data_IF_673412584596
#
_entry.id   IF_673412584596
#
_cell.length_a   1.000
_cell.length_b   1.000
_cell.length_c   1.000
_cell.angle_alpha   90.00
_cell.angle_beta   90.00
_cell.angle_gamma   90.00
#
_symmetry.space_group_name_H-M   'P 1'
#
loop_
_entity.id
_entity.type
_entity.pdbx_description
1 polymer ?
#
# COMPACT_ATOMS: atom_id res chain seq x y z
N UNK A 1 -13.96 -26.99 5.50
CA UNK A 1 -15.38 -26.47 6.19
C UNK A 1 -14.88 -24.79 6.17
N UNK A 2 -15.59 -23.71 6.00
CA UNK A 2 -15.45 -22.35 6.32
C UNK A 2 -15.47 -22.29 7.74
N UNK A 3 -14.45 -21.48 8.29
CA UNK A 3 -15.01 -21.58 10.13
C UNK A 3 -15.73 -20.20 10.08
N UNK A 4 -16.26 -20.26 11.35
CA UNK A 4 -17.20 -19.44 11.94
C UNK A 4 -17.30 -18.02 11.32
N UNK A 5 -16.12 -17.91 11.82
CA UNK A 5 -16.00 -16.35 11.58
C UNK A 5 -15.99 -15.84 9.98
N UNK A 6 -15.43 -16.73 9.17
CA UNK A 6 -15.36 -16.64 7.56
C UNK A 6 -17.10 -16.74 7.34
N UNK A 7 -17.28 -17.31 7.96
CA UNK A 7 -19.24 -17.81 7.28
C UNK A 7 -19.74 -16.25 7.46
N UNK A 8 -19.69 -15.91 9.16
CA UNK A 8 -20.24 -14.58 9.00
C UNK A 8 -19.70 -13.47 8.76
N UNK A 9 -18.63 -13.16 8.03
CA UNK A 9 -17.80 -12.42 7.08
C UNK A 9 -18.79 -12.39 5.65
N UNK A 10 -18.49 -13.70 5.65
CA UNK A 10 -18.83 -13.91 4.30
C UNK A 10 -20.99 -13.31 4.03
N UNK A 11 -21.36 -13.63 5.62
CA UNK A 11 -23.13 -13.33 5.07
C UNK A 11 -23.38 -11.68 4.78
N UNK A 12 -22.21 -10.85 5.10
CA UNK A 12 -22.58 -9.32 5.58
C UNK A 12 -22.71 -9.03 3.33
N UNK A 13 -23.00 -8.01 3.26
CA UNK A 13 -22.92 -7.13 1.91
C UNK A 13 -21.88 -6.62 2.18
N UNK A 14 -21.60 -5.99 0.89
CA UNK A 14 -20.32 -4.83 0.61
C UNK A 14 -20.20 -3.66 1.41
N UNK A 15 -21.66 -3.19 1.62
CA UNK A 15 -21.30 -1.96 2.63
C UNK A 15 -20.98 -2.43 4.08
N UNK A 16 -21.49 -3.30 4.69
CA UNK A 16 -21.38 -3.91 6.09
C UNK A 16 -20.22 -4.51 6.23
N UNK A 17 -19.09 -5.34 4.97
CA UNK A 17 -18.51 -5.06 5.47
C UNK A 17 -17.22 -4.13 5.35
N UNK A 18 -17.90 -2.77 4.63
CA UNK A 18 -16.59 -1.60 4.60
C UNK A 18 -16.71 -1.02 6.04
N UNK A 19 -17.95 -0.42 6.50
CA UNK A 19 -18.02 -0.51 7.99
C UNK A 19 -17.62 -1.34 8.88
N UNK A 20 -17.52 -3.00 8.91
CA UNK A 20 -16.39 -3.77 9.83
C UNK A 20 -14.91 -3.40 9.89
N UNK A 21 -14.40 -3.02 8.45
CA UNK A 21 -12.80 -3.27 8.40
C UNK A 21 -13.00 -1.97 9.18
N UNK A 22 -13.42 -0.51 8.71
CA UNK A 22 -13.29 1.04 8.84
C UNK A 22 -13.12 0.73 10.84
N UNK A 23 -14.56 0.21 11.53
CA UNK A 23 -14.26 -0.07 12.35
C UNK A 23 -12.92 -0.82 13.42
N UNK A 24 -12.40 -1.61 12.60
CA UNK A 24 -11.46 -2.42 12.83
C UNK A 24 -10.32 -2.14 12.59
N UNK A 25 -10.08 -1.39 11.83
CA UNK A 25 -8.60 -0.08 11.74
C UNK A 25 -8.64 0.82 12.77
N UNK A 26 -9.80 1.33 13.15
CA UNK A 26 -9.75 2.31 14.12
C UNK A 26 -9.47 1.72 15.57
N UNK A 27 -10.11 0.40 16.10
CA UNK A 27 -10.04 -0.34 17.01
C UNK A 27 -8.50 -1.18 17.14
N UNK A 28 -7.86 -1.23 16.06
CA UNK A 28 -6.45 -1.75 15.96
C UNK A 28 -5.53 -0.02 15.89
N UNK A 29 -5.52 0.98 15.54
CA UNK A 29 -5.31 1.75 15.63
C UNK A 29 -5.04 2.49 16.96
N UNK A 30 -5.67 2.70 17.52
CA UNK A 30 -6.02 2.50 19.12
C UNK A 30 -5.53 1.70 19.76
N UNK A 31 -5.56 0.67 19.78
CA UNK A 31 -4.70 -0.47 20.41
C UNK A 31 -2.89 -0.38 20.00
N UNK A 32 -2.76 0.31 19.00
CA UNK A 32 -1.22 0.44 18.99
C UNK A 32 -0.91 1.52 19.61
N UNK A 33 -1.88 2.92 19.65
CA UNK A 33 -1.38 4.06 20.10
C UNK A 33 -1.12 3.79 21.98
N UNK A 34 -2.09 3.14 22.46
CA UNK A 34 -1.60 2.87 23.77
C UNK A 34 -0.50 1.96 24.12
N UNK A 35 -0.56 1.13 23.12
CA UNK A 35 0.70 0.51 23.21
C UNK A 35 2.05 1.35 23.28
N UNK A 36 2.02 2.22 22.09
CA UNK A 36 3.05 2.73 21.92
C UNK A 36 3.04 3.89 23.44
N UNK A 37 2.00 4.27 24.16
CA UNK A 37 2.14 5.21 24.77
C UNK A 37 2.94 4.50 26.27
N UNK A 38 2.36 3.08 26.66
CA UNK A 38 2.13 2.64 27.66
C UNK A 38 4.44 2.25 27.23
N UNK A 39 4.58 2.14 26.03
CA UNK A 39 6.19 1.74 26.21
C UNK A 39 6.75 3.03 26.04
N UNK A 40 6.50 3.74 25.99
CA UNK A 40 7.13 5.13 26.22
C UNK A 40 6.66 5.77 27.84
N UNK A 41 6.23 4.66 28.79
CA UNK A 41 6.16 4.90 29.98
C UNK A 41 4.52 5.68 30.49
N UNK A 42 3.68 6.55 28.97
CA UNK A 42 2.36 6.56 29.62
C UNK A 42 1.43 5.21 29.74
N UNK A 43 1.10 4.84 31.04
CA UNK A 43 0.57 3.62 30.96
C UNK A 43 -0.66 4.40 31.15
N UNK A 44 -1.55 3.72 30.83
CA UNK A 44 -3.36 3.81 30.98
C UNK A 44 -4.14 2.74 31.05
N UNK A 45 -4.83 2.37 32.67
CA UNK A 45 -5.27 1.05 33.04
C UNK A 45 -6.74 1.04 32.60
N UNK A 46 -6.83 1.83 32.01
CA UNK A 46 -8.63 1.85 31.09
C UNK A 46 -8.69 0.82 30.75
N UNK A 47 -9.80 -0.16 31.42
CA UNK A 47 -10.25 -1.21 30.68
C UNK A 47 -10.06 -1.29 28.79
N UNK A 48 -9.78 -2.33 28.14
CA UNK A 48 -10.43 -2.08 26.89
C UNK A 48 -12.09 -2.27 26.65
N UNK A 49 -12.74 -2.33 27.31
CA UNK A 49 -14.21 -2.43 27.37
C UNK A 49 -14.90 -0.60 27.31
N UNK A 50 -13.83 0.00 27.88
CA UNK A 50 -14.16 1.17 27.94
C UNK A 50 -13.40 2.12 26.62
N UNK A 51 -12.44 1.95 26.16
CA UNK A 51 -11.94 3.03 25.86
C UNK A 51 -11.77 2.06 24.27
N UNK A 52 -12.32 1.28 23.81
CA UNK A 52 -12.93 0.77 22.49
C UNK A 52 -14.09 1.10 22.16
N UNK A 53 -14.87 1.83 22.49
CA UNK A 53 -16.03 2.58 22.38
C UNK A 53 -15.48 3.65 21.16
N UNK A 54 -15.79 3.63 19.60
CA UNK A 54 -15.29 4.32 18.76
C UNK A 54 -16.51 5.31 18.13
N UNK A 55 -16.42 6.47 18.34
CA UNK A 55 -17.40 7.38 17.98
C UNK A 55 -17.57 7.54 16.23
N UNK A 56 -18.70 6.80 15.87
CA UNK A 56 -19.11 6.92 14.47
C UNK A 56 -20.01 7.79 14.23
N UNK A 57 -20.69 8.83 14.68
CA UNK A 57 -21.92 9.59 14.56
C UNK A 57 -21.63 10.85 15.45
N UNK A 58 -21.16 11.80 15.44
CA UNK A 58 -20.92 12.93 15.93
C UNK A 58 -21.62 14.24 15.50
N UNK A 59 -22.42 14.65 16.44
CA UNK A 59 -23.62 15.87 16.01
C UNK A 59 -22.69 17.02 15.82
N UNK A 60 -22.84 17.78 15.02
CA UNK A 60 -21.55 18.70 14.35
C UNK A 60 -21.12 19.06 12.90
N UNK A 61 -20.64 20.06 12.99
CA UNK A 61 -20.12 20.32 11.43
C UNK A 61 -18.51 19.95 11.30
N UNK A 62 -17.93 19.01 12.45
CA UNK A 62 -16.92 18.13 12.09
C UNK A 62 -17.63 16.84 12.03
N UNK A 63 -16.71 15.46 11.08
CA UNK A 63 -16.91 13.88 11.02
C UNK A 63 -16.36 13.72 11.27
N UNK A 64 -16.62 12.61 12.01
CA UNK A 64 -15.66 11.86 13.11
C UNK A 64 -14.71 10.94 12.28
N UNK A 65 -13.60 10.20 12.67
CA UNK A 65 -12.87 9.75 11.95
C UNK A 65 -13.12 8.58 11.05
N UNK A 66 -13.66 8.02 11.47
CA UNK A 66 -14.94 6.65 11.35
C UNK A 66 -15.93 7.51 10.03
N UNK A 67 -16.67 8.74 10.31
CA UNK A 67 -17.34 8.94 8.82
C UNK A 67 -16.67 9.49 8.04
N UNK A 68 -15.20 10.01 7.95
CA UNK A 68 -13.83 10.53 7.41
C UNK A 68 -13.84 9.61 6.27
N UNK A 69 -13.53 8.58 7.21
CA UNK A 69 -12.32 7.17 6.76
C UNK A 69 -14.11 6.48 5.73
N UNK A 70 -15.01 6.19 6.22
CA UNK A 70 -16.18 5.62 5.47
C UNK A 70 -16.60 7.06 3.88
N UNK A 71 -16.76 8.04 3.85
CA UNK A 71 -16.81 8.68 3.09
C UNK A 71 -15.46 8.60 1.61
N UNK A 72 -14.10 8.56 2.56
CA UNK A 72 -13.09 8.22 1.67
C UNK A 72 -13.50 6.65 0.28
N UNK A 73 -14.40 6.35 1.35
CA UNK A 73 -14.54 4.83 0.42
C UNK A 73 -15.89 4.75 0.04
N UNK A 74 -16.18 5.95 -0.27
CA UNK A 74 -17.74 6.20 -1.24
C UNK A 74 -18.85 5.67 -0.20
N UNK A 75 -19.18 5.47 1.04
CA UNK A 75 -19.96 4.95 1.88
C UNK A 75 -20.53 6.22 2.78
N UNK A 76 -21.90 6.67 2.17
CA UNK A 76 -22.15 7.38 3.06
C UNK A 76 -23.39 7.51 3.48
N UNK A 77 -23.66 8.37 4.46
CA UNK A 77 -24.43 8.12 6.07
C UNK A 77 -26.19 8.13 5.66
N UNK A 78 -26.67 8.37 4.44
CA UNK A 78 -28.17 8.15 4.34
C UNK A 78 -28.60 6.73 4.84
N UNK A 79 -27.62 6.14 5.73
CA UNK A 79 -28.18 4.33 6.41
C UNK A 79 -27.34 4.29 7.24
N UNK A 80 -26.80 5.23 7.98
CA UNK A 80 -25.78 5.14 9.39
C UNK A 80 -26.46 3.58 9.87
N UNK A 81 -27.59 3.86 10.20
CA UNK A 81 -28.44 3.88 11.60
C UNK A 81 -28.79 1.83 11.27
N UNK A 82 -29.16 2.08 9.91
CA UNK A 82 -29.44 0.71 9.82
C UNK A 82 -28.80 -0.54 9.42
N UNK A 83 -27.56 0.29 9.12
CA UNK A 83 -26.07 -0.44 8.99
C UNK A 83 -25.56 -1.09 10.07
N UNK A 84 -25.41 0.21 11.34
CA UNK A 84 -25.13 -0.70 12.56
C UNK A 84 -25.73 -1.40 13.01
N UNK A 85 -27.31 -0.87 12.98
CA UNK A 85 -27.99 -2.38 13.61
C UNK A 85 -28.00 -3.29 13.08
N UNK A 86 -28.02 -3.75 11.83
CA UNK A 86 -27.63 -4.88 11.32
C UNK A 86 -26.63 -5.64 11.64
N UNK A 87 -25.36 -4.60 11.75
CA UNK A 87 -24.37 -5.64 12.27
C UNK A 87 -24.26 -5.99 14.11
N UNK A 88 -25.11 -5.27 14.71
CA UNK A 88 -25.38 -5.17 15.92
C UNK A 88 -26.36 -6.28 16.34
N UNK A 89 -27.29 -6.66 15.47
CA UNK A 89 -28.41 -7.53 15.27
C UNK A 89 -27.73 -9.28 14.84
N UNK A 90 -26.52 -9.50 14.10
CA UNK A 90 -25.12 -10.25 13.94
C UNK A 90 -24.63 -10.52 15.16
N UNK A 91 -24.60 -9.49 16.10
CA UNK A 91 -23.32 -9.54 17.33
C UNK A 91 -22.10 -9.64 16.88
N UNK A 92 -22.13 -8.87 15.75
CA UNK A 92 -20.63 -8.44 15.41
C UNK A 92 -20.05 -6.89 16.24
N UNK A 93 -21.10 -6.25 16.25
CA UNK A 93 -20.62 -5.02 17.45
C UNK A 93 -21.81 -4.81 18.40
N UNK A 94 -21.32 -3.74 19.18
CA UNK A 94 -21.95 -3.16 20.31
C UNK A 94 -22.34 -1.49 19.78
N UNK A 95 -23.75 -1.20 19.79
CA UNK A 95 -23.84 0.07 19.62
C UNK A 95 -24.22 0.66 20.80
N UNK A 96 -23.88 1.97 21.02
CA UNK A 96 -24.17 2.98 21.88
C UNK A 96 -24.65 4.33 21.56
N UNK A 97 -26.18 4.89 22.31
CA UNK A 97 -26.67 6.11 21.84
C UNK A 97 -26.50 6.79 23.14
N UNK A 98 -26.36 8.19 22.89
CA UNK A 98 -25.77 8.91 23.86
C UNK A 98 -26.53 10.23 23.86
N UNK A 99 -27.35 10.72 24.35
CA UNK A 99 -27.48 12.29 23.88
C UNK A 99 -26.50 12.71 24.84
N UNK A 100 -25.82 14.04 24.22
CA UNK A 100 -24.91 14.68 24.99
C UNK A 100 -25.51 16.48 24.68
N UNK A 101 -25.84 16.73 25.90
CA UNK A 101 -26.39 18.16 26.06
C UNK A 101 -24.87 18.88 25.71
N UNK A 102 -24.84 20.09 24.75
CA UNK A 102 -23.72 20.69 24.91
C UNK A 102 -24.52 22.07 24.54
N UNK A 103 -23.41 23.16 24.40
CA UNK A 103 -23.71 24.68 24.00
C UNK A 103 -25.15 24.90 23.21
N UNK A 104 -25.09 24.06 21.81
CA UNK A 104 -25.77 23.84 21.02
C UNK A 104 -27.13 23.08 21.13
N UNK A 105 -27.63 22.80 22.29
CA UNK A 105 -28.45 21.89 22.74
C UNK A 105 -27.99 20.34 22.87
N UNK A 106 -29.37 19.93 23.18
CA UNK A 106 -28.94 18.09 22.73
C UNK A 106 -28.71 18.05 21.49
N UNK A 107 -27.84 16.63 21.57
CA UNK A 107 -27.14 16.16 20.36
C UNK A 107 -27.00 14.88 20.29
N UNK A 108 -27.28 13.77 19.56
CA UNK A 108 -27.13 12.71 19.63
C UNK A 108 -25.80 12.22 18.87
N UNK A 109 -24.78 11.58 19.79
CA UNK A 109 -24.03 10.63 19.61
C UNK A 109 -23.91 9.24 19.48
N UNK A 110 -23.69 8.74 18.35
CA UNK A 110 -23.63 7.05 18.31
C UNK A 110 -22.43 6.63 18.56
N UNK A 111 -21.82 5.38 19.08
CA UNK A 111 -20.63 4.85 19.73
C UNK A 111 -21.07 3.59 18.79
N UNK A 112 -19.41 2.92 18.53
CA UNK A 112 -19.91 1.37 18.24
C UNK A 112 -18.84 1.07 18.93
N UNK A 113 -18.54 -0.74 19.17
CA UNK A 113 -17.50 -1.30 19.38
C UNK A 113 -17.56 -2.45 18.71
N UNK A 114 -16.54 -2.54 18.32
CA UNK A 114 -16.81 -4.56 17.77
C UNK A 114 -16.50 -5.58 18.89
N UNK A 115 -17.49 -6.34 19.06
CA UNK A 115 -17.74 -7.48 19.40
C UNK A 115 -16.07 -8.78 19.29
N UNK A 116 -15.89 -9.59 19.71
CA UNK A 116 -14.76 -10.42 19.86
C UNK A 116 -15.09 -11.39 18.52
N UNK A 117 -16.31 -11.83 18.46
CA UNK A 117 -17.14 -12.35 17.05
C UNK A 117 -16.46 -11.20 16.03
N UNK A 118 -17.01 -10.02 15.81
CA UNK A 118 -16.89 -9.10 14.83
C UNK A 118 -15.36 -8.77 14.14
N UNK A 119 -14.38 -8.71 15.61
CA UNK A 119 -12.91 -8.74 15.18
C UNK A 119 -12.50 -10.02 14.65
N UNK A 120 -13.62 -11.17 14.78
CA UNK A 120 -12.62 -12.53 14.58
C UNK A 120 -12.97 -12.76 12.57
N UNK A 121 -14.75 -11.88 12.78
CA UNK A 121 -15.02 -12.22 10.99
C UNK A 121 -14.07 -10.89 10.32
N UNK A 122 -13.96 -9.87 10.70
CA UNK A 122 -12.77 -8.59 9.98
C UNK A 122 -11.77 -9.76 9.49
N UNK A 123 -10.94 -10.09 10.74
CA UNK A 123 -9.91 -10.50 10.15
C UNK A 123 -10.04 -11.40 9.47
N UNK A 124 -10.70 -12.75 9.61
CA UNK A 124 -11.38 -14.31 8.64
C UNK A 124 -11.27 -13.30 7.03
N UNK A 125 -12.28 -12.09 7.18
CA UNK A 125 -12.80 -11.68 6.12
C UNK A 125 -11.66 -11.48 4.85
N UNK A 126 -10.73 -9.82 5.67
CA UNK A 126 -9.60 -9.30 5.10
C UNK A 126 -8.57 -10.45 4.74
N UNK A 127 -8.81 -11.26 5.39
CA UNK A 127 -7.56 -12.23 4.97
C UNK A 127 -6.18 -11.92 6.42
N UNK A 128 -6.60 -10.75 6.97
CA UNK A 128 -5.42 -10.16 7.85
C UNK A 128 -4.71 -11.49 8.87
N UNK A 129 -3.89 -11.11 8.64
CA UNK A 129 -2.13 -12.30 9.32
C UNK A 129 -2.89 -12.04 11.07
N UNK A 130 -3.54 -13.22 11.50
CA UNK A 130 -3.83 -13.30 13.18
C UNK A 130 -2.81 -13.01 13.71
N UNK A 131 -2.77 -12.69 15.08
CA UNK A 131 -2.18 -11.85 15.91
C UNK A 131 -0.88 -13.13 16.01
N UNK A 132 0.32 -12.43 16.31
CA UNK A 132 2.06 -12.84 16.89
C UNK A 132 1.11 -14.04 18.36
N UNK A 133 1.76 -15.23 18.06
CA UNK A 133 1.83 -16.75 18.76
C UNK A 133 2.79 -16.47 19.73
N UNK A 134 2.78 -17.06 21.44
CA UNK A 134 3.73 -17.14 21.57
C UNK A 134 4.73 -17.83 21.18
N UNK A 135 6.09 -17.29 21.10
CA UNK A 135 7.38 -18.11 20.23
C UNK A 135 7.24 -17.50 18.93
N UNK A 136 6.47 -16.95 18.61
CA UNK A 136 6.55 -16.19 16.99
C UNK A 136 7.50 -15.07 17.27
N UNK A 137 8.75 -14.45 16.23
CA UNK A 137 9.30 -13.61 16.19
C UNK A 137 8.62 -12.37 15.67
N UNK A 138 9.21 -11.11 16.17
CA UNK A 138 8.05 -10.00 15.99
C UNK A 138 8.85 -9.70 14.51
N UNK A 139 8.01 -8.33 13.85
CA UNK A 139 8.28 -8.09 12.33
C UNK A 139 9.47 -8.16 12.59
N UNK A 140 10.35 -7.26 13.28
CA UNK A 140 11.44 -6.51 13.27
C UNK A 140 12.42 -8.01 13.72
N UNK A 141 12.34 -8.66 14.28
CA UNK A 141 13.06 -10.07 14.63
C UNK A 141 13.40 -10.77 13.65
N UNK A 142 12.10 -10.87 12.28
CA UNK A 142 11.44 -11.81 11.50
C UNK A 142 12.26 -11.33 10.27
N UNK A 143 12.54 -9.63 10.33
CA UNK A 143 13.13 -9.21 9.11
C UNK A 143 14.67 -9.60 9.49
N UNK A 144 15.26 -9.52 10.65
CA UNK A 144 16.80 -9.13 10.86
C UNK A 144 17.02 -10.90 10.58
N UNK A 145 16.46 -11.92 10.54
CA UNK A 145 16.35 -13.31 10.66
C UNK A 145 16.38 -13.61 8.98
N UNK A 146 15.68 -12.65 8.38
CA UNK A 146 15.36 -13.06 6.74
C UNK A 146 16.82 -12.05 5.80
N UNK A 147 17.62 -11.40 7.06
CA UNK A 147 18.82 -10.56 6.36
C UNK A 147 19.73 -11.68 6.79
N UNK A 148 19.82 -12.57 8.02
CA UNK A 148 21.05 -13.30 8.26
C UNK A 148 20.93 -14.45 7.38
N UNK A 149 19.76 -14.83 7.10
CA UNK A 149 19.62 -16.34 5.79
C UNK A 149 19.68 -15.65 4.80
N UNK A 150 19.70 -14.41 3.81
CA UNK A 150 20.06 -14.13 2.73
C UNK A 150 22.03 -14.03 2.76
N UNK A 151 22.51 -13.64 4.58
CA UNK A 151 23.68 -13.27 4.38
C UNK A 151 24.50 -14.58 4.12
N UNK A 152 23.75 -15.69 4.53
CA UNK A 152 24.65 -16.84 5.19
C UNK A 152 25.41 -17.57 3.46
N UNK A 153 26.98 -17.76 3.68
CA UNK A 153 27.32 -17.94 5.16
C UNK A 153 28.52 -16.39 5.79
N UNK A 154 27.65 -15.29 5.27
CA UNK A 154 28.06 -14.09 5.37
C UNK A 154 27.85 -14.10 6.95
N UNK A 155 27.70 -12.24 7.51
CA UNK A 155 27.07 -11.75 8.73
C UNK A 155 26.80 -11.10 8.66
N UNK A 156 25.63 -10.45 9.60
CA UNK A 156 24.64 -9.43 9.75
C UNK A 156 24.51 -8.51 11.13
N UNK A 157 24.19 -7.41 10.78
CA UNK A 157 24.79 -6.39 12.05
C UNK A 157 22.98 -6.90 12.75
N UNK A 158 23.03 -7.06 13.98
CA UNK A 158 21.90 -7.08 15.07
C UNK A 158 22.06 -5.97 15.72
N UNK A 159 20.90 -5.13 15.65
CA UNK A 159 20.77 -3.77 17.23
C UNK A 159 19.15 -4.40 18.09
N UNK A 160 19.59 -3.57 18.76
CA UNK A 160 18.47 -3.34 20.14
C UNK A 160 18.43 -4.77 20.74
N UNK A 161 18.09 -4.73 22.44
CA UNK A 161 18.09 -5.78 22.96
C UNK A 161 17.30 -6.20 23.00
N UNK A 162 16.00 -6.07 22.11
CA UNK A 162 14.80 -7.14 22.07
C UNK A 162 15.12 -8.61 21.31
N UNK A 163 15.82 -7.42 19.65
CA UNK A 163 16.02 -8.26 18.67
C UNK A 163 17.14 -9.52 18.94
N UNK A 164 17.89 -8.56 19.65
CA UNK A 164 19.22 -9.81 20.59
C UNK A 164 18.50 -11.04 20.96
N UNK A 165 17.83 -10.68 22.37
CA UNK A 165 17.16 -11.82 23.44
C UNK A 165 16.08 -12.57 21.88
N UNK A 166 15.61 -12.13 21.11
CA UNK A 166 14.68 -12.86 20.86
C UNK A 166 15.49 -13.78 19.57
N UNK A 167 16.60 -13.69 18.95
CA UNK A 167 17.21 -14.16 17.93
C UNK A 167 18.86 -15.34 18.84
N UNK A 168 19.29 -14.61 20.12
CA UNK A 168 20.36 -14.77 20.69
C UNK A 168 19.89 -15.54 22.29
N UNK A 169 19.50 -14.55 22.44
CA UNK A 169 19.15 -15.08 24.09
C UNK A 169 18.14 -15.93 24.27
N UNK A 170 17.26 -15.88 24.13
CA UNK A 170 16.04 -16.69 24.34
C UNK A 170 15.67 -17.94 23.90
N UNK A 171 16.10 -18.15 22.41
CA UNK A 171 16.11 -19.35 22.02
C UNK A 171 17.05 -20.48 22.07
N UNK A 172 16.99 -21.80 22.47
CA UNK A 172 17.65 -22.76 22.41
C UNK A 172 17.44 -24.27 21.83
N UNK A 173 18.59 -24.38 20.99
CA UNK A 173 19.98 -23.34 20.23
C UNK A 173 19.45 -21.99 20.11
N UNK A 174 19.95 -20.60 19.88
CA UNK A 174 20.13 -19.67 19.51
C UNK A 174 19.92 -19.22 17.84
N UNK A 175 19.30 -19.01 17.59
CA UNK A 175 19.21 -18.78 16.04
C UNK A 175 19.98 -17.85 15.46
N UNK A 176 20.99 -17.22 16.42
CA UNK A 176 21.73 -16.62 15.40
C UNK A 176 22.80 -16.59 16.41
N UNK A 177 23.93 -16.49 15.74
CA UNK A 177 25.44 -16.54 16.88
C UNK A 177 26.58 -15.77 16.02
N UNK A 178 27.75 -15.07 17.04
CA UNK A 178 28.12 -14.27 17.06
C UNK A 178 28.63 -13.25 17.86
N UNK A 179 29.38 -11.70 18.10
CA UNK A 179 29.67 -10.90 18.47
C UNK A 179 29.42 -9.67 18.04
N UNK A 180 29.92 -8.93 18.75
CA UNK A 180 29.55 -7.16 18.84
C UNK A 180 28.79 -6.62 17.95
N UNK A 181 28.00 -7.08 17.28
CA UNK A 181 27.27 -6.91 15.75
C UNK A 181 27.15 -7.84 14.83
N UNK A 182 28.45 -8.31 14.53
CA UNK A 182 28.60 -9.48 13.44
C UNK A 182 27.69 -10.66 14.02
N UNK A 183 26.70 -11.05 13.53
CA UNK A 183 25.67 -12.07 13.60
C UNK A 183 25.80 -13.18 12.38
N UNK A 184 25.95 -14.13 12.42
CA UNK A 184 25.42 -15.40 11.20
C UNK A 184 24.66 -16.44 11.78
N UNK A 185 23.81 -16.56 11.04
CA UNK A 185 22.88 -17.92 10.97
C UNK A 185 22.99 -19.19 11.42
N UNK A 186 22.33 -19.45 12.55
CA UNK A 186 22.62 -19.90 13.47
C UNK A 186 21.98 -21.57 12.19
N UNK A 187 22.25 -22.87 12.61
CA UNK A 187 21.26 -24.36 12.48
C UNK A 187 19.79 -24.37 12.69
N UNK A 188 19.80 -24.10 13.96
CA UNK A 188 18.45 -23.66 14.28
C UNK A 188 17.76 -22.28 14.06
N UNK A 189 18.23 -21.53 13.82
CA UNK A 189 17.66 -20.41 12.83
C UNK A 189 17.35 -20.55 11.68
N UNK A 190 18.01 -21.53 10.64
CA UNK A 190 17.51 -21.60 9.40
C UNK A 190 16.53 -22.84 9.41
N UNK A 191 16.56 -23.86 10.22
CA UNK A 191 15.47 -24.53 10.44
C UNK A 191 14.13 -23.79 10.98
N UNK A 192 14.65 -23.20 12.23
CA UNK A 192 12.85 -21.56 12.42
C UNK A 192 12.58 -21.47 11.27
N UNK A 193 13.42 -20.70 10.33
CA UNK A 193 13.03 -19.87 9.29
C UNK A 193 12.49 -21.08 8.18
N UNK A 194 12.67 -21.96 8.13
CA UNK A 194 12.32 -22.77 6.92
C UNK A 194 10.79 -23.37 7.75
N UNK A 195 10.70 -23.58 8.76
CA UNK A 195 9.18 -24.19 9.39
C UNK A 195 8.15 -23.16 9.93
N UNK A 196 8.17 -21.89 9.98
CA UNK A 196 7.50 -20.73 10.02
C UNK A 196 7.50 -19.72 8.53
N UNK A 197 8.53 -20.10 7.95
CA UNK A 197 8.21 -18.75 6.30
C UNK A 197 6.99 -18.64 6.23
N UNK A 198 6.07 -19.98 5.55
CA UNK A 198 4.74 -19.36 4.97
C UNK A 198 3.87 -18.92 6.05
N UNK A 199 4.17 -19.17 7.71
CA UNK A 199 3.19 -18.08 8.45
C UNK A 199 3.83 -16.55 9.08
N UNK A 200 5.35 -16.50 8.78
CA UNK A 200 5.92 -15.15 9.04
C UNK A 200 5.61 -14.59 7.60
N UNK A 201 5.52 -15.09 6.06
CA UNK A 201 5.04 -14.22 4.92
C UNK A 201 3.66 -13.43 5.00
N UNK A 202 2.87 -14.28 5.57
CA UNK A 202 1.33 -13.99 5.82
C UNK A 202 1.28 -13.01 7.09
N UNK A 203 2.15 -13.53 8.40
CA UNK A 203 2.34 -12.42 9.38
C UNK A 203 2.62 -10.73 8.93
N UNK A 204 3.77 -11.08 8.19
CA UNK A 204 4.79 -9.54 7.68
C UNK A 204 4.86 -9.80 6.25
N UNK A 205 3.54 -9.38 5.70
CA UNK A 205 3.63 -9.10 4.03
C UNK A 205 4.60 -8.53 3.77
N UNK A 206 5.12 -7.08 4.32
CA UNK A 206 5.70 -6.21 4.26
C UNK A 206 7.45 -6.57 3.93
N UNK A 207 7.61 -7.85 4.78
CA UNK A 207 9.22 -8.43 4.96
C UNK A 207 9.42 -9.53 3.94
N UNK A 208 10.29 -9.11 2.60
CA UNK A 208 10.48 -9.60 1.62
C UNK A 208 10.95 -11.05 1.71
N UNK A 209 10.74 -11.78 2.69
CA UNK A 209 11.63 -13.18 3.36
C UNK A 209 11.53 -14.27 2.13
N UNK A 210 13.08 -14.84 1.25
CA UNK A 210 13.08 -15.38 0.30
C UNK A 210 12.58 -17.05 0.51
N UNK A 211 12.17 -17.56 -0.37
CA UNK A 211 11.53 -19.26 -0.26
C UNK A 211 12.63 -19.42 0.41
N UNK A 212 12.45 -20.47 1.52
CA UNK A 212 13.51 -21.50 2.23
C UNK A 212 14.20 -22.30 1.16
N UNK A 213 13.35 -22.92 0.34
CA UNK A 213 13.46 -24.40 -0.61
C UNK A 213 13.68 -23.62 -1.49
N UNK A 214 14.11 -22.42 -1.97
CA UNK A 214 14.28 -22.03 -3.24
C UNK A 214 12.76 -22.21 -4.06
N UNK A 215 11.86 -21.97 -3.66
CA UNK A 215 10.37 -21.85 -4.23
C UNK A 215 10.26 -20.50 -5.44
N UNK A 216 8.45 -21.11 -6.45
CA UNK A 216 9.30 -20.37 -7.57
C UNK A 216 10.14 -19.42 -7.10
N UNK A 217 11.27 -18.99 -8.26
CA UNK A 217 12.00 -17.51 -7.87
C UNK A 217 11.35 -16.84 -7.83
N UNK A 218 11.81 -15.51 -6.90
CA UNK A 218 11.78 -14.26 -6.63
C UNK A 218 11.83 -14.09 -8.55
N UNK A 219 10.62 -13.21 -9.28
CA UNK A 219 10.81 -12.53 -10.98
C UNK A 219 12.52 -12.69 -11.47
N UNK A 220 12.33 -13.74 -12.24
CA UNK A 220 13.77 -13.58 -12.69
C UNK A 220 14.68 -12.55 -12.86
N UNK A 221 15.83 -12.57 -12.25
CA UNK A 221 16.41 -11.46 -12.06
C UNK A 221 16.59 -10.36 -12.95
N UNK A 222 16.56 -10.72 -14.04
CA UNK A 222 16.16 -9.96 -15.66
C UNK A 222 14.95 -9.09 -15.90
N UNK A 223 13.94 -9.97 -15.07
CA UNK A 223 12.47 -9.18 -15.17
C UNK A 223 12.64 -8.08 -13.97
N UNK A 224 12.83 -8.53 -12.78
CA UNK A 224 12.81 -7.17 -11.78
C UNK A 224 14.25 -6.19 -12.78
N UNK A 225 15.05 -6.39 -12.85
CA UNK A 225 16.33 -4.76 -13.38
C UNK A 225 15.10 -4.53 -14.80
N UNK A 226 14.84 -5.22 -15.50
CA UNK A 226 13.59 -5.02 -16.93
C UNK A 226 12.78 -3.68 -16.03
N UNK A 227 12.22 -3.81 -14.59
CA UNK A 227 10.84 -3.24 -14.39
C UNK A 227 11.96 -1.86 -13.53
N UNK A 228 12.84 -2.40 -13.30
CA UNK A 228 13.27 -1.31 -12.65
C UNK A 228 13.99 -0.09 -13.53
N UNK A 229 14.74 -0.56 -14.93
CA UNK A 229 14.88 0.58 -15.75
C UNK A 229 14.07 0.95 -16.24
N UNK A 230 12.53 0.20 -16.17
CA UNK A 230 11.45 1.18 -16.73
C UNK A 230 11.09 1.91 -15.77
N UNK A 231 10.95 2.32 -14.32
CA UNK A 231 10.68 2.71 -13.37
C UNK A 231 11.58 4.12 -13.09
N UNK A 232 13.03 3.67 -13.32
CA UNK A 232 14.32 4.61 -14.04
C UNK A 232 13.88 5.76 -15.09
N UNK A 233 13.30 5.17 -15.72
CA UNK A 233 13.07 5.95 -17.30
C UNK A 233 12.26 7.02 -17.16
N UNK A 234 10.86 6.50 -16.27
CA UNK A 234 9.55 7.45 -15.10
C UNK A 234 10.50 8.35 -14.54
N UNK A 235 11.15 7.73 -13.79
CA UNK A 235 11.64 9.02 -12.85
C UNK A 235 12.55 10.21 -13.59
N UNK A 236 13.45 9.53 -14.81
CA UNK A 236 14.08 10.47 -15.50
C UNK A 236 13.07 11.62 -16.48
N UNK A 237 12.50 10.84 -17.01
CA UNK A 237 11.59 11.28 -18.18
C UNK A 237 10.27 12.71 -17.34
N UNK A 238 10.30 12.15 -15.73
CA UNK A 238 9.43 13.17 -14.94
C UNK A 238 10.55 14.50 -14.55
N UNK A 239 11.99 13.88 -14.61
CA UNK A 239 12.90 15.29 -14.22
C UNK A 239 13.01 15.80 -15.79
N UNK A 240 12.85 15.62 -16.56
CA UNK A 240 13.11 16.31 -17.78
C UNK A 240 11.95 17.15 -17.76
N UNK A 241 10.52 17.05 -18.08
CA UNK A 241 9.29 17.36 -18.16
C UNK A 241 9.15 18.65 -17.39
N UNK A 242 9.75 18.01 -15.32
CA UNK A 242 9.86 19.17 -14.75
C UNK A 242 10.63 20.43 -14.76
N UNK A 243 11.87 20.03 -15.71
CA UNK A 243 13.02 20.92 -15.87
C UNK A 243 12.89 22.00 -16.85
N UNK A 244 11.94 21.17 -17.89
CA UNK A 244 11.55 21.71 -19.71
C UNK A 244 10.74 22.83 -19.12
N UNK A 245 9.78 22.65 -17.77
CA UNK A 245 8.31 23.26 -17.34
C UNK A 245 8.89 24.25 -17.03
N UNK A 246 9.89 24.07 -16.27
CA UNK A 246 10.60 25.37 -15.15
C UNK A 246 11.23 26.26 -16.32
N UNK A 247 11.81 25.70 -17.57
CA UNK A 247 12.68 27.02 -18.44
C UNK A 247 11.37 28.09 -19.24
N UNK A 248 10.69 26.70 -19.69
CA UNK A 248 9.42 27.49 -20.25
C UNK A 248 8.76 28.59 -18.94
N UNK A 249 8.70 28.59 -17.72
CA UNK A 249 8.07 29.40 -17.04
C UNK A 249 9.42 30.67 -16.98
N UNK A 250 10.35 30.49 -17.03
CA UNK A 250 11.27 31.73 -16.99
C UNK A 250 11.47 32.47 -18.48
N UNK A 251 11.27 31.57 -19.61
CA UNK A 251 11.68 32.30 -20.59
C UNK A 251 10.00 32.88 -20.82
N UNK A 252 8.80 32.57 -20.39
CA UNK A 252 7.69 33.46 -20.71
C UNK A 252 7.78 34.33 -19.36
N UNK A 253 8.21 34.33 -18.34
CA UNK A 253 8.81 35.55 -17.15
C UNK A 253 9.92 36.68 -17.89
N UNK A 254 11.11 36.19 -18.48
CA UNK A 254 11.51 37.21 -19.66
C UNK A 254 11.30 37.77 -20.74
N UNK A 255 9.72 37.07 -21.49
CA UNK A 255 8.76 38.02 -22.38
C UNK A 255 8.31 39.16 -21.59
N UNK A 256 7.68 38.64 -20.75
CA UNK A 256 6.60 39.53 -19.22
C UNK A 256 7.67 40.54 -19.04
N UNK A 257 9.32 40.83 -18.74
CA UNK A 257 9.93 41.73 -18.25
C UNK A 257 10.34 42.66 -19.30
N UNK A 258 10.83 41.71 -21.17
CA UNK A 258 11.11 42.22 -21.86
C UNK A 258 9.56 43.28 -22.65
N UNK A 259 8.71 42.56 -22.22
CA UNK A 259 7.67 43.59 -22.98
C UNK A 259 6.99 44.74 -22.02
N UNK A 260 7.57 45.07 -20.59
CA UNK A 260 7.11 46.05 -20.28
C UNK A 260 7.86 47.61 -21.03
N UNK A 261 6.67 48.94 -20.67
CA UNK A 261 7.01 49.89 -22.05
C UNK A 261 8.50 50.04 -21.24
N UNK A 262 8.97 50.22 -22.53
CA UNK A 262 10.37 51.28 -22.52
C UNK A 262 10.26 52.88 -23.16
N UNK A 263 10.53 53.90 -22.26
CA UNK A 263 11.00 55.38 -22.52
C UNK A 263 12.19 55.24 -22.74
N UNK A 264 11.91 55.65 -24.49
CA UNK A 264 13.02 56.03 -25.14
C UNK A 264 13.44 55.45 -26.34
N UNK A 265 13.12 56.68 -27.06
CA UNK A 265 13.09 56.46 -28.63
C UNK A 265 13.93 56.04 -29.67
N UNK A 266 15.26 56.26 -28.89
CA UNK A 266 16.31 56.00 -29.39
C UNK A 266 17.10 54.62 -29.78
N UNK A 267 16.15 53.93 -28.42
CA UNK A 267 16.61 52.51 -28.19
C UNK A 267 15.31 51.12 -28.91
N UNK A 268 14.41 51.67 -29.73
CA UNK A 268 13.22 51.53 -29.69
C UNK A 268 13.45 49.73 -30.69
N UNK A 269 14.17 49.88 -31.72
CA UNK A 269 14.82 48.53 -32.46
C UNK A 269 15.53 47.88 -31.55
N UNK A 270 16.81 48.30 -31.02
CA UNK A 270 16.88 47.55 -29.79
C UNK A 270 16.28 46.29 -28.79
N UNK A 271 15.14 47.13 -28.39
CA UNK A 271 14.51 46.56 -27.15
C UNK A 271 13.16 45.88 -28.08
N UNK A 272 13.01 45.98 -29.75
CA UNK A 272 12.05 44.94 -30.37
C UNK A 272 12.76 43.61 -30.27
N UNK A 273 14.25 44.15 -30.99
CA UNK A 273 15.27 42.82 -30.64
C UNK A 273 14.91 42.17 -29.99
N UNK A 274 15.43 42.52 -28.62
CA UNK A 274 15.42 41.84 -27.55
C UNK A 274 13.85 41.26 -27.23
N UNK A 275 12.79 41.80 -27.91
CA UNK A 275 11.14 41.06 -27.53
C UNK A 275 11.15 40.12 -28.40
N UNK A 276 12.10 40.21 -29.71
CA UNK A 276 11.41 38.96 -30.59
C UNK A 276 12.67 37.51 -29.71
N UNK A 277 13.66 37.78 -29.29
CA UNK A 277 14.83 37.22 -29.20
C UNK A 277 14.07 36.28 -27.78
N UNK A 278 13.17 36.96 -27.11
CA UNK A 278 12.62 36.30 -25.46
C UNK A 278 11.33 35.59 -26.03
N UNK A 279 10.78 36.06 -26.99
CA UNK A 279 9.22 35.15 -27.55
C UNK A 279 10.14 33.89 -28.28
N UNK A 280 11.35 33.77 -29.20
CA UNK A 280 11.64 32.79 -29.48
C UNK A 280 12.30 31.61 -28.89
N UNK A 281 12.48 32.32 -28.01
CA UNK A 281 13.43 31.67 -26.58
C UNK A 281 12.12 31.08 -25.73
N UNK A 282 11.08 31.55 -25.69
CA UNK A 282 9.84 30.75 -25.28
C UNK A 282 8.91 29.97 -26.39
N UNK A 283 9.32 30.17 -27.09
CA UNK A 283 8.74 29.16 -28.10
C UNK A 283 9.39 28.67 -28.02
N UNK A 284 10.83 27.85 -28.20
CA UNK A 284 11.25 26.76 -28.42
C UNK A 284 11.67 25.91 -26.87
N UNK A 285 10.91 26.80 -25.87
CA UNK A 285 10.96 25.83 -24.69
C UNK A 285 9.80 25.38 -24.38
N UNK A 286 8.77 26.18 -24.96
CA UNK A 286 7.46 25.40 -25.08
C UNK A 286 7.40 24.19 -25.78
N UNK A 287 7.92 23.90 -27.22
CA UNK A 287 8.45 23.04 -27.58
C UNK A 287 9.40 21.84 -26.60
N UNK A 288 10.23 21.94 -26.03
CA UNK A 288 10.85 21.25 -25.83
C UNK A 288 10.08 20.73 -23.97
N UNK A 289 9.33 21.63 -23.45
CA UNK A 289 8.41 21.23 -22.40
C UNK A 289 7.10 20.20 -22.89
N UNK A 290 6.57 20.01 -24.62
CA UNK A 290 5.63 19.40 -24.85
C UNK A 290 6.34 18.04 -25.37
N UNK A 291 7.46 18.17 -26.17
CA UNK A 291 8.07 16.79 -26.21
C UNK A 291 8.51 15.82 -24.60
N UNK A 292 9.26 16.81 -23.98
CA UNK A 292 9.28 15.95 -22.52
C UNK A 292 7.94 15.23 -21.74
N UNK A 293 6.72 16.43 -22.11
CA UNK A 293 5.52 15.61 -21.83
C UNK A 293 5.10 14.79 -22.19
N UNK A 294 5.07 14.37 -23.59
CA UNK A 294 5.15 13.14 -24.28
C UNK A 294 6.28 12.15 -24.28
N UNK A 295 7.60 12.53 -24.08
CA UNK A 295 8.23 10.99 -23.60
C UNK A 295 7.84 10.71 -22.32
N UNK A 296 7.74 11.38 -21.14
CA UNK A 296 6.94 11.05 -19.74
C UNK A 296 5.72 10.39 -19.99
N UNK A 297 4.98 10.77 -20.61
CA UNK A 297 3.59 10.14 -20.94
C UNK A 297 3.52 8.43 -21.51
N UNK A 298 4.91 8.73 -22.67
CA UNK A 298 5.62 7.23 -23.25
C UNK A 298 6.11 6.39 -22.28
N UNK A 299 6.75 7.24 -21.36
CA UNK A 299 7.80 6.31 -20.14
C UNK A 299 6.67 5.31 -19.30
N UNK A 300 5.88 6.27 -18.62
CA UNK A 300 4.65 5.52 -17.96
C UNK A 300 4.34 4.65 -18.40
N UNK A 301 3.28 4.67 -19.54
CA UNK A 301 2.43 3.74 -20.27
C UNK A 301 2.88 2.51 -20.52
N UNK A 302 4.48 2.86 -21.16
CA UNK A 302 5.20 1.37 -21.44
C UNK A 302 5.55 0.53 -20.01
N UNK A 303 5.70 1.35 -18.67
CA UNK A 303 5.87 0.54 -17.28
C UNK A 303 4.53 -0.01 -16.69
N UNK A 304 3.18 1.11 -17.24
CA UNK A 304 1.96 0.54 -16.61
C UNK A 304 1.70 -0.92 -17.50
N UNK A 305 1.85 -0.98 -18.65
CA UNK A 305 1.37 -2.49 -19.56
C UNK A 305 2.47 -3.23 -19.06
N UNK A 306 3.76 -2.95 -18.34
CA UNK A 306 5.07 -3.56 -18.41
C UNK A 306 4.76 -4.68 -16.96
N UNK A 307 3.91 -3.57 -15.72
CA UNK A 307 3.84 -3.52 -14.47
C UNK A 307 2.20 -4.84 -14.47
N UNK A 308 1.53 -4.65 -15.45
CA UNK A 308 0.30 -4.91 -15.68
C UNK A 308 0.41 -6.72 -16.11
N UNK A 309 1.15 -6.76 -17.38
CA UNK A 309 2.08 -7.77 -17.98
C UNK A 309 2.04 -8.64 -16.74
N UNK A 310 2.89 -8.26 -16.12
CA UNK A 310 3.53 -9.13 -14.70
C UNK A 310 2.92 -9.75 -13.52
N UNK A 311 1.88 -8.74 -13.54
CA UNK A 311 0.68 -9.03 -12.38
C UNK A 311 -0.16 -10.14 -13.07
N UNK A 312 -0.59 -10.20 -14.37
CA UNK A 312 -1.33 -11.43 -15.07
C UNK A 312 -0.76 -12.54 -14.77
N UNK A 313 0.25 -12.41 -15.28
CA UNK A 313 1.48 -13.88 -15.78
C UNK A 313 1.70 -14.75 -13.81
N UNK A 314 1.38 -13.56 -12.54
CA UNK A 314 1.60 -14.02 -11.71
C UNK A 314 0.32 -14.66 -10.87
N UNK A 315 -0.92 -14.08 -11.64
CA UNK A 315 -2.19 -14.62 -11.38
C UNK A 315 -2.30 -16.16 -12.35
N UNK A 316 -1.78 -16.12 -12.89
CA UNK A 316 -2.01 -17.36 -14.30
C UNK A 316 -1.17 -18.21 -13.66
N UNK A 317 0.06 -18.09 -12.76
CA UNK A 317 0.68 -18.89 -12.11
C UNK A 317 2.24 -19.48 -13.38
N UNK A 318 1.83 -18.71 -14.23
CA UNK A 318 3.08 -18.59 -15.72
C UNK A 318 4.54 -19.25 -15.14
N UNK A 319 5.29 -19.70 -15.31
CA UNK A 319 6.55 -20.34 -15.25
C UNK A 319 7.78 -18.68 -14.88
N UNK A 320 8.49 -18.46 -13.78
CA UNK A 320 9.67 -17.40 -14.04
C UNK A 320 10.52 -18.03 -15.13
N UNK A 321 10.34 -17.06 -16.46
CA UNK A 321 11.71 -17.55 -16.89
C UNK A 321 11.79 -17.00 -18.06
N UNK A 322 12.62 -16.40 -19.21
CA UNK A 322 13.27 -15.71 -20.09
C UNK A 322 11.75 -15.85 -21.00
N UNK A 323 10.87 -16.24 -21.12
CA UNK A 323 9.26 -15.88 -22.28
C UNK A 323 8.83 -14.61 -21.09
N UNK A 324 8.78 -15.04 -19.93
CA UNK A 324 8.11 -13.87 -18.86
C UNK A 324 8.46 -11.96 -19.49
N UNK A 325 10.32 -12.45 -19.28
CA UNK A 325 10.97 -11.44 -19.41
C UNK A 325 10.31 -10.33 -20.74
N UNK A 326 10.66 -11.87 -21.86
CA UNK A 326 10.26 -10.88 -23.36
C UNK A 326 8.77 -10.59 -23.47
N UNK A 327 7.45 -11.13 -22.88
CA UNK A 327 6.02 -10.40 -22.84
C UNK A 327 5.98 -9.28 -22.05
N UNK A 328 6.55 -9.38 -20.99
CA UNK A 328 6.80 -7.76 -20.47
C UNK A 328 7.15 -7.02 -20.84
N UNK A 329 8.10 -7.16 -21.57
CA UNK A 329 8.68 -6.18 -22.68
C UNK A 329 8.22 -6.18 -23.87
N UNK A 330 7.68 -6.67 -24.34
CA UNK A 330 6.91 -6.57 -25.30
C UNK A 330 5.35 -6.06 -25.24
N UNK A 331 4.73 -6.33 -24.19
CA UNK A 331 3.43 -5.95 -23.51
C UNK A 331 3.80 -3.94 -23.39
N UNK A 332 5.01 -3.68 -22.63
CA UNK A 332 5.70 -2.66 -22.64
C UNK A 332 5.78 -1.60 -23.98
N UNK A 333 6.08 -2.46 -24.65
CA UNK A 333 6.15 -1.70 -26.60
C UNK A 333 4.89 -1.87 -26.77
N UNK A 334 4.33 -2.39 -26.52
CA UNK A 334 2.72 -2.07 -26.82
C UNK A 334 1.98 -0.63 -25.96
N UNK A 335 2.25 -0.46 -24.97
CA UNK A 335 2.08 0.22 -24.13
C UNK A 335 2.56 2.09 -24.79
N UNK A 336 3.67 1.79 -25.79
CA UNK A 336 4.07 3.18 -26.08
C UNK A 336 2.99 3.84 -26.89
N UNK A 337 2.39 2.97 -27.68
CA UNK A 337 1.23 3.42 -28.90
C UNK A 337 0.02 3.17 -28.50
N UNK A 338 -0.35 2.45 -27.06
CA UNK A 338 -1.75 2.72 -26.83
C UNK A 338 -1.96 3.91 -25.96
N UNK A 339 -3.38 3.91 -26.19
CA UNK A 339 -3.95 5.07 -25.73
C UNK A 339 -4.59 4.45 -24.31
N UNK A 340 -4.98 2.60 -24.34
CA UNK A 340 -5.47 1.75 -23.21
C UNK A 340 -4.50 0.81 -22.75
N UNK A 341 -4.88 1.00 -21.36
CA UNK A 341 -3.90 -0.26 -20.15
C UNK A 341 -4.86 -1.64 -20.10
N UNK A 342 -4.39 -2.34 -20.55
CA UNK A 342 -5.38 -3.68 -20.45
C UNK A 342 -5.76 -3.72 -19.21
N UNK A 343 -6.90 -4.16 -18.35
CA UNK A 343 -7.82 -4.46 -17.19
C UNK A 343 -7.05 -5.38 -16.56
N UNK A 344 -6.37 -5.59 -15.28
CA UNK A 344 -5.40 -6.68 -14.65
C UNK A 344 -6.44 -7.70 -14.15
N UNK A 345 -6.43 -8.74 -13.88
CA UNK A 345 -7.29 -9.49 -13.87
C UNK A 345 -7.58 -9.68 -11.97
N UNK A 346 -8.44 -10.39 -11.59
CA UNK A 346 -9.13 -10.72 -10.21
C UNK A 346 -8.09 -11.59 -9.54
N UNK A 347 -7.44 -11.60 -8.66
CA UNK A 347 -6.45 -12.27 -7.94
C UNK A 347 -6.58 -13.52 -7.01
N UNK A 348 -8.17 -12.96 -6.21
CA UNK A 348 -9.03 -13.81 -5.08
C UNK A 348 -8.07 -13.41 -3.75
N UNK A 349 -7.32 -12.35 -4.05
CA UNK A 349 -6.97 -11.57 -2.38
C UNK A 349 -7.60 -10.12 -2.62
N UNK A 350 -8.76 -10.54 -1.63
CA UNK A 350 -9.48 -9.04 -1.62
C UNK A 350 -8.75 -7.42 -1.31
N UNK A 351 -8.20 -7.45 -0.74
CA UNK A 351 -7.00 -6.05 -0.66
C UNK A 351 -6.09 -5.87 -1.30
N UNK A 352 -5.77 -6.86 -2.37
CA UNK A 352 -5.08 -6.51 -3.84
C UNK A 352 -5.73 -6.26 -4.53
N UNK A 353 -6.93 -7.16 -4.67
CA UNK A 353 -8.29 -6.70 -5.89
C UNK A 353 -8.83 -5.58 -5.91
N UNK A 354 -9.14 -4.76 -4.28
CA UNK A 354 -9.86 -3.58 -4.20
C UNK A 354 -9.31 -2.63 -4.77
N UNK A 355 -7.51 -2.82 -4.04
CA UNK A 355 -6.93 -1.36 -4.75
C UNK A 355 -6.29 -1.77 -5.96
N UNK A 356 -6.15 -2.41 -6.75
CA UNK A 356 -5.98 -2.71 -8.58
C UNK A 356 -7.05 -2.28 -8.37
N UNK A 357 -8.13 -2.81 -8.60
CA UNK A 357 -9.17 -2.40 -9.71
C UNK A 357 -10.03 -1.07 -9.05
N UNK A 358 -10.04 -0.15 -8.19
CA UNK A 358 -10.04 1.35 -7.63
C UNK A 358 -8.89 1.62 -8.40
N UNK A 359 -7.49 1.79 -8.55
CA UNK A 359 -6.90 2.18 -9.51
C UNK A 359 -7.22 2.12 -10.83
N UNK A 360 -7.76 1.25 -11.06
CA UNK A 360 -7.58 0.84 -12.92
C UNK A 360 -9.15 1.86 -13.09
N UNK A 361 -10.14 1.67 -12.22
CA UNK A 361 -11.82 2.24 -12.54
C UNK A 361 -11.47 3.83 -12.37
N UNK A 362 -10.47 4.35 -11.74
CA UNK A 362 -10.00 5.82 -11.60
C UNK A 362 -9.17 6.53 -13.05
N UNK A 363 -8.75 5.67 -13.45
CA UNK A 363 -7.48 5.71 -14.97
C UNK A 363 -8.64 5.43 -16.01
N UNK A 364 -9.63 4.53 -15.99
CA UNK A 364 -10.71 4.28 -17.44
C UNK A 364 -11.93 5.15 -16.88
N UNK A 365 -11.84 6.44 -15.95
CA UNK A 365 -13.38 7.44 -15.62
C UNK A 365 -13.95 6.30 -15.92
N UNK A 366 -14.37 5.70 -15.21
CA UNK A 366 -15.25 4.37 -14.75
C UNK A 366 -15.86 4.58 -13.78
N UNK A 367 -15.24 4.65 -12.73
CA UNK A 367 -15.84 5.44 -11.32
C UNK A 367 -16.71 6.76 -11.46
N UNK A 368 -17.89 6.60 -11.37
CA UNK A 368 -18.80 7.13 -10.76
C UNK A 368 -18.26 8.28 -10.20
N UNK A 369 -18.13 9.53 -10.42
CA UNK A 369 -17.02 11.15 -9.76
C UNK A 369 -17.56 10.86 -8.54
N UNK A 370 -16.95 10.89 -7.66
CA UNK A 370 -16.87 10.32 -5.86
C UNK A 370 -18.12 11.91 -5.32
N UNK A 371 -19.03 11.83 -4.99
CA UNK A 371 -20.02 12.60 -4.47
C UNK A 371 -18.69 13.95 -4.35
N UNK A 372 -18.73 15.03 -4.32
CA UNK A 372 -18.18 15.65 -3.73
C UNK A 372 -18.08 15.94 -2.47
N UNK A 373 -16.82 15.73 -1.78
CA UNK A 373 -16.83 15.45 -0.59
C UNK A 373 -17.56 16.65 0.44
N UNK A 374 -18.52 15.99 1.30
CA UNK A 374 -19.54 17.18 2.48
C UNK A 374 -18.48 18.89 2.70
N UNK A 375 -18.65 19.61 2.47
CA UNK A 375 -18.20 20.93 2.56
C UNK A 375 -17.38 21.30 3.31
N UNK A 376 -17.72 20.63 4.40
CA UNK A 376 -16.79 20.26 6.16
C UNK A 376 -15.20 19.89 5.57
N UNK A 377 -14.90 18.79 4.57
CA UNK A 377 -13.62 18.03 4.07
C UNK A 377 -13.56 18.55 2.75
N UNK A 378 -13.87 19.81 2.15
CA UNK A 378 -13.22 20.31 0.91
C UNK A 378 -12.38 21.20 1.90
N UNK A 379 -10.79 20.92 0.95
CA UNK A 379 -10.00 21.93 1.70
C UNK A 379 -10.83 23.21 1.53
N UNK A 380 -10.38 23.85 2.61
CA UNK A 380 -11.11 25.57 2.69
C UNK A 380 -9.98 26.30 1.20
N UNK A 381 -11.00 27.04 0.67
CA UNK A 381 -10.34 27.80 -0.29
C UNK A 381 -9.02 28.33 0.06
N UNK A 382 -8.62 28.49 1.37
CA UNK A 382 -7.21 29.37 1.64
C UNK A 382 -5.92 28.14 1.45
N UNK A 383 -6.61 26.94 1.97
CA UNK A 383 -5.48 25.76 2.00
C UNK A 383 -5.27 24.83 0.70
N UNK A 384 -6.49 25.25 -0.21
CA UNK A 384 -6.18 24.66 -1.87
C UNK A 384 -5.41 26.07 -2.33
N UNK A 385 -4.45 27.37 -1.77
CA UNK A 385 -3.72 27.99 -2.41
C UNK A 385 -2.26 27.75 -1.72
N UNK A 386 -1.45 26.79 -2.23
CA UNK A 386 0.32 27.53 -2.55
C UNK A 386 0.87 26.21 -3.46
N UNK A 387 0.12 24.91 -2.71
CA UNK A 387 0.53 23.73 -4.13
C UNK A 387 0.17 23.99 -5.12
N UNK A 388 0.34 24.85 -6.42
CA UNK A 388 0.85 24.59 -7.78
C UNK A 388 -0.24 24.55 -8.78
N UNK A 389 -0.88 25.40 -9.59
CA UNK A 389 -2.17 24.87 -10.31
C UNK A 389 -2.27 24.14 -10.74
N UNK A 390 -3.92 23.60 -10.59
CA UNK A 390 -4.33 22.59 -11.12
C UNK A 390 -3.53 21.50 -12.44
N UNK A 391 -3.06 20.49 -12.25
CA UNK A 391 -2.22 20.38 -13.14
C UNK A 391 -2.83 20.23 -14.68
N UNK A 392 -1.99 21.00 -15.57
CA UNK A 392 -2.89 20.61 -16.99
C UNK A 392 -3.51 19.52 -17.51
N UNK A 393 -5.27 19.63 -17.62
CA UNK A 393 -5.50 18.12 -17.86
C UNK A 393 -4.68 16.95 -18.49
N UNK A 394 -3.85 17.02 -19.09
CA UNK A 394 -2.91 16.00 -19.68
C UNK A 394 -2.15 14.88 -18.28
N UNK A 395 -1.80 15.93 -17.24
CA UNK A 395 -1.30 15.72 -16.27
C UNK A 395 -2.47 14.73 -15.45
N UNK A 396 -3.72 14.76 -15.31
CA UNK A 396 -4.74 13.72 -14.71
C UNK A 396 -4.59 11.76 -15.28
N UNK A 397 -4.48 12.34 -16.78
CA UNK A 397 -4.51 11.16 -16.87
C UNK A 397 -3.09 10.26 -16.87
N UNK A 398 -2.13 10.96 -16.84
CA UNK A 398 -1.10 10.55 -16.85
C UNK A 398 -0.69 10.63 -15.15
N UNK A 399 -1.15 10.91 -14.26
CA UNK A 399 -1.30 11.11 -12.45
C UNK A 399 -2.05 9.75 -12.34
N UNK A 400 -3.50 9.30 -12.94
CA UNK A 400 -4.33 8.05 -12.75
C UNK A 400 -3.59 6.42 -13.68
N UNK A 401 -2.50 7.18 -14.61
CA UNK A 401 -1.79 5.79 -15.43
C UNK A 401 -0.63 5.73 -14.05
N UNK A 402 -0.05 6.35 -13.64
CA UNK A 402 1.02 6.21 -12.69
C UNK A 402 0.47 5.97 -11.37
N UNK A 403 -0.61 6.32 -10.60
CA UNK A 403 -1.36 5.92 -9.72
C UNK A 403 -1.27 4.23 -10.16
N UNK A 404 -1.86 3.74 -11.14
CA UNK A 404 -2.26 2.33 -11.65
C UNK A 404 -0.89 1.45 -11.65
N UNK A 405 0.31 2.26 -12.39
CA UNK A 405 1.55 1.31 -12.56
C UNK A 405 1.86 1.18 -10.93
N UNK A 406 1.92 2.31 -10.13
CA UNK A 406 2.58 2.45 -8.70
C UNK A 406 1.77 0.98 -7.89
N UNK A 407 0.40 1.09 -7.59
CA UNK A 407 -0.21 0.46 -7.07
C UNK A 407 -0.26 -1.09 -7.65
N UNK A 408 0.42 -1.68 -8.67
CA UNK A 408 0.17 -3.02 -9.20
C UNK A 408 1.86 -3.54 -9.34
N UNK A 409 2.59 -2.19 -9.61
CA UNK A 409 3.95 -2.76 -8.95
C UNK A 409 4.20 -2.68 -7.73
N UNK A 410 3.54 -2.06 -6.39
CA UNK A 410 3.87 -2.57 -4.89
C UNK A 410 3.33 -4.10 -5.19
N UNK A 411 2.45 -4.49 -5.90
CA UNK A 411 2.38 -6.41 -5.34
C UNK A 411 2.93 -7.24 -6.33
N UNK A 412 3.19 -6.65 -7.40
CA UNK A 412 4.58 -7.58 -8.10
C UNK A 412 5.88 -7.24 -7.71
N UNK A 413 6.32 -6.77 -7.12
CA UNK A 413 7.99 -6.09 -6.37
C UNK A 413 8.42 -7.23 -5.66
N UNK A 414 9.23 -7.76 -6.37
CA UNK A 414 10.49 -9.07 -6.00
C UNK A 414 9.46 -9.89 -6.14
N UNK A 415 8.17 -10.34 -6.61
CA UNK A 415 7.82 -11.37 -6.78
C UNK A 415 6.18 -11.43 -6.11
N UNK A 416 6.13 -10.53 -4.91
CA UNK A 416 5.38 -10.69 -4.25
C UNK A 416 3.82 -11.35 -4.18
N UNK A 417 3.03 -11.23 -5.24
CA UNK A 417 2.07 -11.84 -5.38
C UNK A 417 2.03 -12.96 -5.68
N UNK A 418 3.20 -13.45 -6.17
CA UNK A 418 3.17 -14.68 -7.06
C UNK A 418 3.30 -15.44 -5.14
N UNK A 419 4.11 -15.19 -4.42
CA UNK A 419 4.32 -15.38 -3.18
C UNK A 419 3.03 -15.61 -2.32
N UNK A 420 2.18 -14.61 -2.13
CA UNK A 420 0.78 -14.61 -1.62
C UNK A 420 -0.52 -15.40 -2.40
N UNK A 421 -0.52 -15.38 -3.60
CA UNK A 421 -0.98 -16.62 -3.92
C UNK A 421 -0.90 -17.74 -4.55
N UNK A 422 0.30 -18.36 -4.23
CA UNK A 422 0.69 -19.45 -4.44
C UNK A 422 1.94 -19.90 -3.40
N UNK A 423 1.73 -19.79 -2.15
CA UNK A 423 2.50 -20.04 -1.24
C UNK A 423 3.06 -21.96 -1.52
N UNK A 424 3.87 -22.11 -1.10
CA UNK A 424 4.78 -23.40 -1.07
C UNK A 424 3.57 -24.16 -0.73
N UNK A 425 3.55 -25.52 -1.10
CA UNK A 425 2.96 -26.41 -0.75
C UNK A 425 3.89 -26.65 1.06
N UNK A 426 2.73 -26.85 2.01
CA UNK A 426 3.51 -27.30 3.66
C UNK A 426 4.12 -28.86 2.67
N UNK A 427 5.60 -28.19 3.46
CA UNK A 427 6.20 -29.81 2.97
C UNK A 427 5.61 -31.01 4.22
N UNK A 428 4.70 -31.91 3.80
CA UNK A 428 4.06 -32.82 4.37
C UNK A 428 5.25 -33.21 5.33
N UNK A 429 5.10 -32.69 6.31
CA UNK A 429 5.65 -32.96 7.13
C UNK A 429 5.42 -33.69 8.67
N UNK A 430 5.46 -35.16 8.42
CA UNK A 430 5.55 -35.96 9.54
C UNK A 430 4.45 -36.63 10.02
N UNK A 431 3.67 -37.12 9.45
CA UNK A 431 2.48 -37.79 9.85
C UNK A 431 3.17 -39.54 10.02
N UNK A 432 4.46 -39.36 9.71
CA UNK A 432 5.77 -41.01 9.93
C UNK A 432 6.11 -40.81 11.80
N UNK A 433 5.04 -41.75 12.51
CA UNK A 433 5.27 -41.55 13.68
C UNK A 433 6.73 -42.53 14.48
N UNK A 434 6.30 -42.73 16.02
CA UNK A 434 7.62 -42.96 16.37
C UNK A 434 7.83 -44.45 15.97
N UNK A 435 9.38 -44.76 15.76
CA UNK A 435 9.58 -46.42 15.87
C UNK A 435 8.65 -47.11 16.99
N UNK A 436 7.56 -47.86 16.86
CA UNK A 436 7.86 -48.74 18.30
C UNK A 436 8.59 -49.76 18.25
N UNK A 437 9.22 -49.81 19.34
CA UNK A 437 10.20 -50.63 20.11
C UNK A 437 9.60 -52.05 19.52
N UNK A 438 9.97 -53.00 19.18
CA UNK A 438 9.91 -53.96 18.88
C UNK A 438 10.66 -54.82 20.00
N UNK A 439 10.19 -54.71 21.68
CA UNK A 439 10.46 -55.69 22.48
C UNK A 439 10.32 -56.86 22.19
N UNK A 440 11.00 -58.62 21.67
CA UNK A 440 10.46 -59.25 21.77
C UNK A 440 11.66 -60.41 22.20
N UNK A 441 11.80 -60.99 23.69
CA UNK A 441 12.26 -61.66 23.76
C UNK A 441 12.59 -62.99 23.42
N UNK A 442 13.49 -63.51 23.27
CA UNK A 442 14.14 -65.15 22.64
C UNK A 442 15.31 -65.64 23.13
#
# INVERSE_FOLDING_TARGET
MATKAQAAWEALNPRQQTYMTVLYDHDQAEETARAQDAAAGYYDDTPASVWRWIDVVTPGAKLTSVQRALALRDVRDDGAGSTLHALQRYGLIEVQDKVVEGPRGKSRTVKAKLTRAGRAAVRAGTKEPGRRRAGELSEYAWERLVRLWRADPGTVRIWGHSTYEALVGRPSPPYAEGKQGDYRITEAGREHYRTLWARYTVLYPDVAAPDPDGGPEPWPAELQRTLDRMKGAIELAHRAQWSAHRRYEEAEKDVGKTAAPWEGEADAEWHALLLEQARARSALALVHRERATEEAVVAIRRYAHAVCSAYTAAIEGRPAGADLTAAVVAAADVGRDSAKVPKPPVCGLHRVDTAVQEAYGTLAGTRTRKRPLPKQMQPSARSVWRDFTDPPPHDLVVRRLLELARTVASYVDGGALRRELHPPAVPDALAGGPPTAGVTTG
#
